data_IF_628745676939
#
_entry.id   IF_628745676939
#
_cell.length_a   1.000
_cell.length_b   1.000
_cell.length_c   1.000
_cell.angle_alpha   90.00
_cell.angle_beta   90.00
_cell.angle_gamma   90.00
#
_symmetry.space_group_name_H-M   'P 1'
#
loop_
_entity.id
_entity.type
_entity.pdbx_description
1 polymer ?
#
# COMPACT_ATOMS: atom_id res chain seq x y z
N UNK A 1 -9.78 -8.46 -10.43
CA UNK A 1 -8.62 -7.96 -10.01
C UNK A 1 -8.86 -6.11 -9.51
N UNK A 2 -9.34 -5.28 -8.67
CA UNK A 2 -9.65 -4.02 -8.62
C UNK A 2 -8.68 -4.11 -6.76
N UNK A 3 -8.02 -4.10 -6.92
CA UNK A 3 -7.10 -3.66 -5.82
C UNK A 3 -7.37 -1.86 -5.79
N UNK A 4 -7.93 -1.40 -4.64
CA UNK A 4 -7.97 -0.15 -4.53
C UNK A 4 -7.02 0.58 -4.69
N UNK A 5 -5.70 0.49 -4.09
CA UNK A 5 -4.46 0.74 -4.11
C UNK A 5 -4.23 0.60 -5.63
N UNK A 6 -3.76 1.96 -6.37
CA UNK A 6 -3.39 1.65 -7.75
C UNK A 6 -2.08 2.11 -7.77
N UNK A 7 -0.85 2.07 -6.17
CA UNK A 7 0.63 1.82 -6.45
C UNK A 7 0.79 0.03 -6.22
N UNK A 8 0.06 -0.67 -5.65
CA UNK A 8 0.21 -1.82 -5.77
C UNK A 8 -0.69 -2.94 -7.49
N UNK A 9 -1.83 -2.41 -8.09
CA UNK A 9 -2.00 -2.58 -9.38
C UNK A 9 -0.59 -1.87 -10.10
N UNK A 10 -0.51 -0.98 -10.53
CA UNK A 10 0.52 -0.52 -11.10
C UNK A 10 2.02 -1.02 -11.09
N UNK A 11 2.21 -2.03 -10.15
CA UNK A 11 3.28 -2.80 -10.09
C UNK A 11 2.88 -4.08 -10.41
N UNK A 12 2.15 -4.33 -10.77
CA UNK A 12 1.90 -5.84 -11.53
C UNK A 12 1.88 -5.91 -12.80
N UNK A 13 1.30 -4.93 -13.38
CA UNK A 13 1.15 -5.03 -15.20
C UNK A 13 0.56 -3.43 -15.28
N UNK A 14 0.82 -2.87 -17.11
CA UNK A 14 -0.08 -1.58 -17.43
C UNK A 14 0.64 -0.49 -16.42
N UNK A 15 1.84 -0.68 -16.01
CA UNK A 15 2.10 0.71 -15.31
C UNK A 15 1.69 2.31 -15.83
N UNK A 16 2.18 2.42 -16.98
CA UNK A 16 1.45 3.70 -17.43
C UNK A 16 -0.11 4.19 -17.10
N UNK A 17 -0.51 3.12 -18.01
CA UNK A 17 -2.26 2.77 -18.14
C UNK A 17 -2.65 3.12 -16.47
N UNK A 18 -2.33 2.51 -15.75
CA UNK A 18 -2.74 2.77 -14.18
C UNK A 18 -2.44 4.04 -13.47
N UNK A 19 -1.07 4.48 -13.80
CA UNK A 19 -0.57 5.64 -13.30
C UNK A 19 -1.38 6.67 -13.68
N UNK A 20 -1.81 6.88 -15.24
CA UNK A 20 -2.15 7.90 -15.60
C UNK A 20 -3.91 8.25 -15.43
N UNK A 21 -4.52 6.50 -15.23
CA UNK A 21 -5.78 6.77 -14.43
C UNK A 21 -6.15 7.48 -13.56
N UNK A 22 -5.14 6.92 -12.73
CA UNK A 22 -4.93 7.30 -11.22
C UNK A 22 -5.09 8.71 -10.82
N UNK A 23 -3.97 9.60 -11.62
CA UNK A 23 -3.43 10.88 -11.88
C UNK A 23 -4.57 11.65 -12.37
N UNK A 24 -5.34 11.39 -13.14
CA UNK A 24 -6.58 11.69 -14.19
C UNK A 24 -7.79 11.90 -13.44
N UNK A 25 -7.71 10.85 -12.30
CA UNK A 25 -9.34 10.55 -11.54
C UNK A 25 -8.45 10.96 -9.64
N UNK A 26 -7.83 11.88 -9.43
CA UNK A 26 -7.11 12.41 -8.67
C UNK A 26 -7.18 10.94 -7.41
N UNK A 27 -6.66 9.71 -7.29
CA UNK A 27 -6.86 9.01 -6.65
C UNK A 27 -5.79 8.82 -5.59
N UNK A 28 -5.93 8.61 -3.95
CA UNK A 28 -4.75 8.77 -2.89
C UNK A 28 -4.97 7.69 -2.93
N UNK A 29 -3.78 6.64 -2.41
CA UNK A 29 -3.43 5.21 -2.11
C UNK A 29 -3.07 6.06 -0.28
N UNK A 30 -3.93 4.99 0.45
CA UNK A 30 -3.39 4.91 1.76
C UNK A 30 -2.63 4.16 2.17
N UNK A 31 -1.87 3.00 1.31
CA UNK A 31 -0.73 2.53 1.48
C UNK A 31 -0.86 1.47 3.03
N UNK A 32 -2.49 1.02 3.35
CA UNK A 32 -2.38 0.44 3.85
C UNK A 32 -2.48 -1.65 3.82
N UNK A 33 -2.18 -1.77 2.44
CA UNK A 33 -1.93 -2.85 1.89
C UNK A 33 -1.02 -3.73 2.31
N UNK A 34 -0.14 -5.06 1.99
CA UNK A 34 0.98 -5.77 2.25
C UNK A 34 1.80 -4.97 0.72
N UNK A 35 1.04 -5.37 -0.20
CA UNK A 35 1.93 -4.81 -1.55
C UNK A 35 2.68 -3.42 -1.49
N UNK A 36 1.87 -2.54 -0.92
CA UNK A 36 1.88 -1.35 -1.01
C UNK A 36 3.61 -1.00 0.26
N UNK A 37 3.06 -1.63 1.28
CA UNK A 37 3.96 -1.85 1.99
C UNK A 37 5.34 -2.10 1.47
N UNK A 38 5.38 -2.91 1.31
CA UNK A 38 6.87 -3.99 0.57
C UNK A 38 7.64 -3.17 -0.09
N UNK A 39 6.36 -2.39 -1.55
CA UNK A 39 6.97 -1.47 -2.30
C UNK A 39 7.95 -0.60 -1.87
N UNK A 40 7.67 0.33 -0.56
CA UNK A 40 7.79 1.01 0.03
C UNK A 40 9.12 1.12 1.00
N UNK A 41 9.37 -0.19 1.38
CA UNK A 41 10.18 -0.64 2.57
C UNK A 41 9.47 -0.53 3.80
N UNK A 42 8.22 -0.25 4.25
CA UNK A 42 7.99 -0.18 5.28
C UNK A 42 7.06 -1.42 6.11
N UNK A 43 7.41 -1.53 7.47
CA UNK A 43 6.93 -2.18 7.59
C UNK A 43 5.47 -3.11 7.40
N UNK A 44 5.47 -4.48 6.84
CA UNK A 44 4.33 -5.00 6.09
C UNK A 44 3.23 -5.17 7.63
N UNK A 45 1.22 -5.18 7.49
CA UNK A 45 0.60 -5.25 8.28
C UNK A 45 0.39 -6.37 8.71
N UNK A 46 1.69 -7.34 8.74
CA UNK A 46 1.61 -8.92 9.33
C UNK A 46 2.65 -9.35 10.19
N UNK A 47 2.64 -10.18 10.46
CA UNK A 47 3.42 -10.75 11.68
C UNK A 47 4.26 -9.70 12.23
N UNK A 48 5.41 -10.03 12.41
CA UNK A 48 6.31 -9.11 13.31
C UNK A 48 5.71 -7.68 13.09
N UNK A 49 5.55 -7.22 11.95
CA UNK A 49 5.11 -5.75 11.86
C UNK A 49 3.77 -5.23 12.58
N UNK A 50 2.65 -6.54 12.46
CA UNK A 50 1.45 -6.20 13.13
C UNK A 50 1.83 -6.07 15.29
N UNK A 51 2.97 -7.12 15.30
CA UNK A 51 3.58 -6.94 17.02
C UNK A 51 3.74 -6.06 17.38
N UNK A 52 4.56 -5.31 16.17
CA UNK A 52 5.30 -4.07 16.76
C UNK A 52 4.62 -2.87 16.57
N UNK A 53 3.64 -2.47 15.96
CA UNK A 53 2.32 -1.75 15.31
C UNK A 53 1.60 -1.85 16.94
N UNK A 54 1.43 -2.47 17.69
CA UNK A 54 0.71 -3.14 18.74
C UNK A 54 1.00 -2.82 20.14
N UNK A 55 2.32 -3.41 20.14
CA UNK A 55 3.59 -2.45 21.22
C UNK A 55 3.44 -1.14 21.28
N UNK A 56 3.56 0.23 20.11
CA UNK A 56 3.65 1.05 20.13
C UNK A 56 2.11 1.57 20.18
N UNK A 57 1.30 1.09 20.22
CA UNK A 57 -0.35 1.63 20.40
C UNK A 57 -0.18 1.48 22.10
N UNK A 58 0.09 0.12 22.69
CA UNK A 58 -0.19 -0.12 24.30
C UNK A 58 0.86 1.07 25.31
N UNK A 59 1.63 1.49 24.25
CA UNK A 59 2.99 2.21 24.75
C UNK A 59 2.89 4.18 24.64
N UNK A 60 1.57 4.18 24.59
CA UNK A 60 0.52 5.59 24.15
C UNK A 60 -0.63 5.45 24.76
#
# INVERSE_FOLDING_TARGET
LTTESWVSAASFQETTRVITDAALAGKVDWLRGLKENVVLGRLIPAGTGLAARRRKASAS
#
